data_IF_991039383945
#
_entry.id   IF_991039383945
#
_cell.length_a   1.000
_cell.length_b   1.000
_cell.length_c   1.000
_cell.angle_alpha   90.00
_cell.angle_beta   90.00
_cell.angle_gamma   90.00
#
_symmetry.space_group_name_H-M   'P 1'
#
loop_
_entity.id
_entity.type
_entity.pdbx_description
1 polymer ?
#
# COMPACT_ATOMS: atom_id res chain seq x y z
N UNK A 1 -19.26 5.97 -17.87
CA UNK A 1 -18.15 4.98 -17.81
C UNK A 1 -17.46 5.97 -16.73
N UNK A 2 -17.53 4.91 -15.93
CA UNK A 2 -16.35 4.88 -15.04
C UNK A 2 -16.50 3.90 -13.61
N UNK A 3 -15.09 3.10 -14.55
CA UNK A 3 -15.36 1.63 -13.44
C UNK A 3 -14.80 1.75 -12.21
N UNK A 4 -15.91 1.39 -10.68
CA UNK A 4 -15.42 1.74 -9.53
C UNK A 4 -14.06 0.95 -9.33
N UNK A 5 -13.04 1.49 -8.82
CA UNK A 5 -12.09 0.78 -8.28
C UNK A 5 -12.20 -0.38 -7.16
N UNK A 6 -11.39 -1.02 -7.24
CA UNK A 6 -11.85 -1.85 -6.44
C UNK A 6 -11.90 -1.49 -4.58
N UNK A 7 -12.33 -2.31 -3.30
CA UNK A 7 -12.83 -1.86 -2.41
C UNK A 7 -11.45 -1.78 -1.66
N UNK A 8 -11.13 -0.54 -1.79
CA UNK A 8 -10.51 -0.07 -0.17
C UNK A 8 -11.35 -0.20 0.90
N UNK A 9 -10.55 -1.15 1.85
CA UNK A 9 -11.16 -1.52 3.11
C UNK A 9 -9.93 -0.50 4.35
N UNK A 10 -10.36 -0.24 5.18
CA UNK A 10 -9.69 0.51 6.48
C UNK A 10 -9.33 -0.86 7.20
N UNK A 11 -8.37 -1.00 7.89
CA UNK A 11 -8.31 -2.44 9.13
C UNK A 11 -7.65 -1.67 10.16
N UNK A 12 -8.56 -1.70 11.03
CA UNK A 12 -8.04 -1.41 12.21
C UNK A 12 -7.92 -2.76 13.46
N UNK A 13 -6.76 -3.31 13.70
CA UNK A 13 -6.18 -4.25 14.55
C UNK A 13 -5.98 -3.61 16.00
N UNK A 14 -7.29 -4.28 17.20
CA UNK A 14 -7.12 -3.57 18.27
C UNK A 14 -5.64 -3.71 19.12
N UNK A 15 -4.67 -4.39 18.77
CA UNK A 15 -3.28 -4.75 18.51
C UNK A 15 -2.46 -3.32 18.39
N UNK A 16 -2.93 -3.25 17.35
CA UNK A 16 -1.77 -2.62 16.27
C UNK A 16 -2.47 -0.61 17.19
N UNK A 17 -1.36 0.24 16.86
CA UNK A 17 -1.75 1.48 16.99
C UNK A 17 -1.77 2.58 15.71
N UNK A 18 -2.09 1.58 14.54
CA UNK A 18 -1.96 2.25 13.14
C UNK A 18 -3.05 1.29 12.81
N UNK A 19 -3.83 2.68 11.46
CA UNK A 19 -5.19 2.08 10.83
C UNK A 19 -4.39 1.46 9.29
N UNK A 20 -5.18 0.93 8.96
CA UNK A 20 -4.21 0.40 7.67
C UNK A 20 -5.27 0.35 6.50
N UNK A 21 -4.86 0.87 5.39
CA UNK A 21 -5.48 0.49 3.70
C UNK A 21 -5.53 -0.71 3.08
N UNK A 22 -6.11 -1.87 3.41
CA UNK A 22 -5.94 -3.03 2.50
C UNK A 22 -6.29 -2.79 1.34
N UNK A 23 -5.75 -3.44 0.63
CA UNK A 23 -5.89 -4.06 -0.85
C UNK A 23 -5.98 -5.27 -1.08
N UNK A 24 -6.68 -6.14 -1.43
CA UNK A 24 -6.64 -7.79 -2.07
C UNK A 24 -6.20 -7.98 -3.18
N UNK A 25 -5.03 -8.53 -3.16
CA UNK A 25 -4.47 -9.05 -4.09
C UNK A 25 -4.50 -10.99 -4.99
N UNK A 26 -4.43 -11.06 -5.72
CA UNK A 26 -4.73 -12.57 -6.43
C UNK A 26 -4.33 -14.17 -5.08
N UNK A 27 -2.74 -13.55 -4.88
CA UNK A 27 -2.52 -14.34 -3.89
C UNK A 27 -2.09 -14.04 -2.46
N UNK A 28 -2.91 -12.57 -2.00
CA UNK A 28 -2.48 -12.26 -0.62
C UNK A 28 -3.34 -11.04 -0.01
N UNK A 29 -2.43 -9.95 0.57
CA UNK A 29 -3.32 -8.70 0.48
C UNK A 29 -2.07 -7.93 0.43
N UNK A 30 -2.14 -6.55 0.16
CA UNK A 30 -0.93 -5.21 0.57
C UNK A 30 -1.66 -4.02 1.08
N UNK A 31 -0.92 -3.74 2.34
CA UNK A 31 -1.86 -2.90 3.03
C UNK A 31 -0.92 -1.71 3.19
N UNK A 32 -1.25 -0.58 3.25
CA UNK A 32 -0.72 0.97 3.51
C UNK A 32 -1.41 1.13 5.21
N UNK A 33 -0.07 1.99 5.38
CA UNK A 33 -0.33 2.51 6.64
C UNK A 33 0.10 4.09 6.93
N UNK A 34 -0.78 4.75 6.66
CA UNK A 34 -0.74 6.57 6.12
C UNK A 34 -0.11 7.07 6.57
N UNK A 35 -0.20 6.24 8.19
CA UNK A 35 0.35 7.20 9.39
C UNK A 35 2.20 6.62 9.43
N UNK A 36 2.88 5.90 9.06
CA UNK A 36 4.13 5.47 8.21
C UNK A 36 4.71 6.18 7.46
N UNK A 37 3.73 6.17 6.18
CA UNK A 37 4.42 6.65 5.06
C UNK A 37 4.69 7.70 4.70
N UNK A 38 6.05 8.46 4.42
CA UNK A 38 6.58 9.81 4.08
C UNK A 38 6.80 9.97 2.88
N UNK A 39 6.16 9.38 2.22
CA UNK A 39 6.25 9.82 0.79
C UNK A 39 7.07 9.65 -0.48
N UNK A 40 8.60 8.39 0.32
CA UNK A 40 9.58 8.77 -0.17
C UNK A 40 9.80 8.06 -1.84
N UNK A 41 8.90 7.32 -2.43
CA UNK A 41 8.53 6.73 -3.56
C UNK A 41 9.35 5.77 -3.93
N UNK A 42 10.29 4.86 -3.28
CA UNK A 42 11.35 3.52 -2.83
C UNK A 42 10.26 2.59 -3.25
N UNK A 43 9.06 2.33 -2.93
CA UNK A 43 8.43 1.18 -3.03
C UNK A 43 7.48 1.41 -5.02
N UNK A 44 7.32 2.52 -5.57
CA UNK A 44 7.34 2.69 -6.91
C UNK A 44 8.44 2.44 -7.73
N UNK A 45 9.50 2.50 -7.00
CA UNK A 45 11.02 2.30 -7.66
C UNK A 45 11.30 0.63 -7.91
N UNK A 46 10.71 0.23 -6.64
CA UNK A 46 11.16 -1.36 -6.76
C UNK A 46 10.60 -2.12 -7.01
N UNK A 47 8.95 -2.13 -7.46
CA UNK A 47 7.84 -2.45 -8.01
C UNK A 47 8.07 -3.35 -9.54
N UNK A 48 8.43 -4.42 -9.40
CA UNK A 48 9.03 -4.94 -10.70
C UNK A 48 7.73 -5.05 -11.87
N UNK A 49 6.32 -4.69 -11.61
CA UNK A 49 5.31 -4.48 -12.32
C UNK A 49 4.66 -3.50 -12.54
N UNK A 50 5.40 -2.27 -11.86
CA UNK A 50 4.73 -1.27 -12.01
C UNK A 50 3.30 -0.89 -11.14
N UNK A 51 2.74 -1.31 -10.23
CA UNK A 51 1.35 -1.15 -9.69
C UNK A 51 0.84 -0.66 -8.82
N UNK A 52 2.39 0.09 -8.24
CA UNK A 52 2.23 1.56 -7.26
C UNK A 52 2.30 2.92 -7.79
N UNK A 53 1.32 3.53 -7.46
CA UNK A 53 1.20 5.15 -7.43
C UNK A 53 1.50 6.25 -6.63
N UNK A 54 1.69 7.35 -6.47
CA UNK A 54 1.24 8.17 -5.57
C UNK A 54 -0.33 8.22 -5.74
N UNK A 55 -1.32 8.30 -4.34
CA UNK A 55 -2.34 9.22 -4.24
C UNK A 55 -2.69 9.96 -3.98
N UNK A 56 -4.07 10.59 -4.48
CA UNK A 56 -4.18 12.32 -4.28
C UNK A 56 -4.69 12.22 -2.68
N UNK A 57 -4.27 11.20 -1.64
CA UNK A 57 -4.41 11.50 -0.38
C UNK A 57 -2.86 11.72 -0.25
N UNK A 58 -3.13 12.57 1.53
CA UNK A 58 -1.37 12.50 2.07
C UNK A 58 -1.46 11.50 3.03
N UNK A 59 -0.26 11.11 3.28
CA UNK A 59 0.66 10.55 4.85
C UNK A 59 0.68 11.44 5.84
N UNK A 60 1.67 10.79 6.86
CA UNK A 60 2.01 10.87 7.92
C UNK A 60 2.59 12.69 7.70
N UNK A 61 3.30 13.04 6.85
CA UNK A 61 3.88 14.07 6.72
C UNK A 61 3.40 15.39 5.47
N UNK A 62 1.68 14.79 5.51
CA UNK A 62 1.49 16.37 4.27
C UNK A 62 2.13 15.70 3.07
N UNK A 63 3.01 14.89 2.66
CA UNK A 63 3.48 14.25 1.49
C UNK A 63 2.28 13.16 1.20
N UNK A 64 2.20 13.24 -0.43
CA UNK A 64 1.34 12.06 -0.74
C UNK A 64 1.75 10.93 -0.33
N UNK A 65 0.54 10.01 -0.19
CA UNK A 65 0.96 8.27 -0.13
C UNK A 65 0.94 7.77 -1.09
N UNK A 66 1.13 6.69 -0.95
CA UNK A 66 1.04 6.11 -1.99
C UNK A 66 0.05 4.76 -2.01
N UNK A 67 -0.73 4.39 -3.22
CA UNK A 67 -1.46 3.73 -3.43
C UNK A 67 -1.25 2.43 -4.38
N UNK A 68 -2.06 1.44 -4.56
CA UNK A 68 -1.86 0.20 -5.83
C UNK A 68 -3.29 -0.34 -6.32
N UNK A 69 -2.52 -0.29 -7.76
CA UNK A 69 -3.38 -1.11 -8.43
C UNK A 69 -3.11 -3.04 -8.37
N UNK A 70 -4.11 -3.49 -7.33
CA UNK A 70 -3.84 -4.73 -6.34
C UNK A 70 -4.13 -5.87 -7.64
N UNK A 71 -4.93 -5.69 -8.59
CA UNK A 71 -5.05 -6.31 -9.55
C UNK A 71 -4.00 -6.73 -10.81
N UNK A 72 -2.64 -6.10 -10.66
CA UNK A 72 -1.62 -6.12 -11.19
C UNK A 72 -0.51 -6.59 -9.93
N UNK A 73 -0.55 -6.85 -8.89
CA UNK A 73 0.30 -7.21 -8.04
C UNK A 73 0.14 -8.47 -7.68
N UNK A 74 1.92 -8.63 -8.04
CA UNK A 74 2.25 -10.25 -7.97
C UNK A 74 2.35 -10.60 -6.80
N UNK A 75 2.62 -9.87 -5.82
CA UNK A 75 2.47 -9.95 -4.41
C UNK A 75 4.04 -10.53 -4.03
N UNK A 76 5.18 -10.03 -4.29
CA UNK A 76 6.40 -10.64 -4.41
C UNK A 76 7.24 -9.45 -3.39
N UNK A 77 6.15 -8.86 -2.22
CA UNK A 77 6.98 -8.33 -1.05
C UNK A 77 8.04 -7.14 -1.31
N UNK A 78 8.77 -6.77 -2.61
CA UNK A 78 9.65 -5.97 -2.72
C UNK A 78 9.86 -4.46 -1.75
N UNK A 79 8.13 -4.15 -2.03
CA UNK A 79 7.48 -2.59 -2.04
C UNK A 79 7.67 -2.80 -0.42
N UNK A 80 7.39 -4.00 0.40
CA UNK A 80 7.65 -4.02 1.99
C UNK A 80 8.86 -3.68 2.86
N UNK A 81 10.00 -4.62 1.19
CA UNK A 81 11.22 -4.98 2.07
C UNK A 81 11.70 -3.96 2.12
N UNK A 82 11.84 -3.19 1.03
CA UNK A 82 12.44 -1.54 1.22
C UNK A 82 11.89 -0.41 1.57
N UNK A 83 10.70 -0.46 1.92
CA UNK A 83 9.85 0.44 2.72
C UNK A 83 11.11 1.14 4.30
N UNK A 84 11.81 2.05 4.12
CA UNK A 84 12.37 2.47 5.32
C UNK A 84 11.80 2.34 7.00
N UNK A 85 10.16 2.80 6.47
CA UNK A 85 9.59 2.85 7.61
C UNK A 85 8.71 2.00 7.81
N UNK A 86 8.30 0.73 6.94
CA UNK A 86 7.79 -0.06 7.46
C UNK A 86 6.57 0.03 7.10
N UNK A 87 5.88 1.10 6.14
CA UNK A 87 4.79 2.08 5.93
C UNK A 87 3.88 0.50 5.23
N UNK A 88 4.70 -0.11 4.68
CA UNK A 88 3.64 -1.36 3.51
C UNK A 88 4.13 -2.59 4.37
N UNK A 89 3.05 -3.95 4.44
CA UNK A 89 2.83 -4.70 4.55
C UNK A 89 2.21 -5.62 3.40
N UNK A 90 2.64 -6.43 3.45
CA UNK A 90 2.57 -7.81 2.13
C UNK A 90 2.62 -8.93 3.13
N UNK A 91 1.18 -9.78 2.74
CA UNK A 91 0.86 -10.95 3.33
C UNK A 91 0.15 -11.69 2.30
N UNK A 92 1.25 -13.11 1.88
CA UNK A 92 0.61 -14.24 1.06
C UNK A 92 -0.65 -15.06 1.96
N UNK A 93 -1.40 -15.35 1.08
CA UNK A 93 -2.69 -16.23 1.44
C UNK A 93 -2.19 -17.81 1.29
#
# INVERSE_FOLDING_TARGET
>A
MEQKSGEKQVIADERSKFEGVLSKTDRGSWTIFPELCKGCGLCIEKCPVNVISWSSELGAYGTNRVEINAKGCITCKLCALHCPDAAVSVVLN
#
